data_IF_497429701736
#
_entry.id   IF_497429701736
#
_cell.length_a   1.000
_cell.length_b   1.000
_cell.length_c   1.000
_cell.angle_alpha   90.00
_cell.angle_beta   90.00
_cell.angle_gamma   90.00
#
_symmetry.space_group_name_H-M   'P 1'
#
loop_
_entity.id
_entity.type
_entity.pdbx_description
1 polymer ?
#
# COMPACT_ATOMS: atom_id res chain seq x y z
N UNK A 1 31.73 18.00 -15.59
CA UNK A 1 30.79 18.50 -15.03
C UNK A 1 29.20 17.83 -15.65
N UNK A 2 28.98 18.69 -16.68
CA UNK A 2 27.54 18.25 -17.47
C UNK A 2 26.63 16.73 -17.50
N UNK A 3 27.47 15.94 -17.36
CA UNK A 3 27.23 14.39 -16.90
C UNK A 3 26.23 14.05 -14.87
N UNK A 4 26.74 15.35 -14.64
CA UNK A 4 26.19 14.91 -13.06
C UNK A 4 24.76 15.87 -13.06
N UNK A 5 24.52 17.11 -13.79
CA UNK A 5 23.41 17.47 -13.91
C UNK A 5 22.65 17.10 -14.87
N UNK A 6 22.98 16.60 -15.67
CA UNK A 6 22.02 15.50 -16.55
C UNK A 6 20.91 14.39 -15.99
N UNK A 7 22.28 13.83 -14.98
CA UNK A 7 21.43 12.81 -14.35
C UNK A 7 20.55 13.45 -12.71
N UNK A 8 20.94 14.43 -12.21
CA UNK A 8 19.71 14.96 -11.49
C UNK A 8 18.27 15.37 -11.86
N UNK A 9 18.72 16.13 -13.47
CA UNK A 9 17.59 16.50 -13.95
C UNK A 9 16.82 14.85 -14.47
N UNK A 10 17.69 14.11 -14.92
CA UNK A 10 16.57 12.16 -14.71
C UNK A 10 15.50 12.07 -13.68
N UNK A 11 16.87 11.96 -12.68
CA UNK A 11 15.88 11.56 -11.57
C UNK A 11 14.49 12.77 -10.88
N UNK A 12 15.10 13.68 -11.03
CA UNK A 12 13.59 14.52 -10.50
C UNK A 12 12.35 14.00 -11.68
N UNK A 13 12.48 13.80 -12.76
CA UNK A 13 11.85 13.41 -13.69
C UNK A 13 11.13 11.90 -13.38
N UNK A 14 11.85 10.92 -13.13
CA UNK A 14 11.72 9.58 -12.54
C UNK A 14 10.68 9.95 -11.21
N UNK A 15 10.88 10.59 -10.13
CA UNK A 15 10.47 10.55 -9.29
C UNK A 15 8.56 11.50 -9.89
N UNK A 16 8.48 12.11 -10.71
CA UNK A 16 7.69 12.61 -10.80
C UNK A 16 6.58 11.87 -11.83
N UNK A 17 7.59 10.81 -12.41
CA UNK A 17 6.68 9.73 -12.75
C UNK A 17 5.66 8.66 -12.10
N UNK A 18 6.82 8.55 -11.05
CA UNK A 18 6.59 7.65 -9.86
C UNK A 18 5.13 8.00 -9.19
N UNK A 19 5.16 9.33 -8.95
CA UNK A 19 4.55 10.12 -8.16
C UNK A 19 3.26 10.21 -8.26
N UNK A 20 3.40 10.55 -10.44
CA UNK A 20 1.69 10.30 -11.24
C UNK A 20 1.00 9.01 -11.16
N UNK A 21 2.19 8.39 -11.08
CA UNK A 21 1.64 6.56 -11.14
C UNK A 21 1.04 6.36 -9.86
N UNK A 22 1.37 6.66 -8.94
CA UNK A 22 1.24 6.21 -7.25
C UNK A 22 -0.22 7.14 -7.08
N UNK A 23 -0.24 8.56 -7.54
CA UNK A 23 -1.75 9.05 -7.53
C UNK A 23 -2.65 8.25 -8.24
N UNK A 24 -2.52 8.26 -9.43
CA UNK A 24 -3.41 7.61 -9.99
C UNK A 24 -3.97 6.51 -9.97
N UNK A 25 -3.05 5.95 -9.58
CA UNK A 25 -3.36 4.17 -9.14
C UNK A 25 -4.37 4.07 -8.03
N UNK A 26 -3.86 4.99 -6.59
CA UNK A 26 -4.94 5.53 -5.71
C UNK A 26 -6.00 5.54 -5.97
N UNK A 27 -6.39 6.65 -7.67
CA UNK A 27 -7.57 6.87 -7.83
C UNK A 27 -8.22 5.84 -8.43
N UNK A 28 -7.61 4.64 -8.85
CA UNK A 28 -8.28 3.57 -9.83
C UNK A 28 -8.71 2.26 -8.65
N UNK A 29 -7.99 2.32 -7.76
CA UNK A 29 -8.34 1.69 -6.66
C UNK A 29 -9.95 2.20 -5.53
N UNK A 30 -9.80 3.32 -5.09
CA UNK A 30 -10.95 3.81 -5.16
C UNK A 30 -12.31 3.73 -5.63
N UNK A 31 -12.05 4.07 -7.13
CA UNK A 31 -13.03 3.94 -8.10
C UNK A 31 -13.70 2.41 -8.24
N UNK A 32 -12.71 1.40 -8.49
CA UNK A 32 -12.64 -0.13 -8.39
C UNK A 32 -13.87 -0.60 -6.68
N UNK A 33 -12.97 -0.14 -6.12
CA UNK A 33 -13.70 -0.43 -4.66
C UNK A 33 -14.91 0.31 -4.24
N UNK A 34 -15.53 1.12 -4.92
CA UNK A 34 -16.86 2.25 -5.25
C UNK A 34 -17.48 1.34 -5.74
N UNK A 35 -17.21 0.65 -7.12
CA UNK A 35 -17.62 -0.70 -7.86
C UNK A 35 -18.07 -1.66 -7.60
N UNK A 36 -17.18 -2.39 -6.50
CA UNK A 36 -17.63 -3.43 -5.92
C UNK A 36 -18.30 -3.83 -5.22
N UNK A 37 -18.51 -2.26 -3.85
CA UNK A 37 -19.25 -2.12 -2.92
C UNK A 37 -20.89 -1.64 -3.36
N UNK A 38 -21.07 -1.01 -4.36
CA UNK A 38 -21.90 -0.96 -5.42
C UNK A 38 -22.94 -2.67 -5.61
N UNK A 39 -22.17 -2.97 -6.22
CA UNK A 39 -22.69 -4.24 -6.68
C UNK A 39 -23.00 -5.02 -5.65
N UNK A 40 -21.96 -5.19 -4.51
CA UNK A 40 -22.62 -6.01 -2.85
C UNK A 40 -23.79 -5.31 -2.38
N UNK A 41 -23.85 -3.88 -2.73
CA UNK A 41 -25.66 -3.47 -2.61
C UNK A 41 -26.70 -4.04 -2.95
N UNK A 42 -26.51 -4.21 -4.68
CA UNK A 42 -27.46 -4.51 -5.26
C UNK A 42 -27.82 -5.96 -4.87
N UNK A 43 -26.69 -6.69 -4.98
CA UNK A 43 -27.08 -8.24 -4.51
C UNK A 43 -28.04 -8.20 -2.76
N UNK A 44 -27.31 -7.33 -1.94
CA UNK A 44 -28.73 -7.14 -0.97
C UNK A 44 -29.89 -7.04 -0.54
N UNK A 45 -29.91 -5.76 -1.77
CA UNK A 45 -31.35 -5.61 -1.75
C UNK A 45 -32.33 -6.61 -2.48
N UNK A 46 -31.20 -7.46 -3.60
CA UNK A 46 -32.02 -8.36 -4.60
C UNK A 46 -32.46 -9.75 -3.03
N UNK A 47 -31.47 -10.29 -2.63
CA UNK A 47 -31.61 -10.66 -1.29
C UNK A 47 -32.74 -11.04 -0.51
N UNK A 48 -32.62 -9.40 -0.20
CA UNK A 48 -33.97 -9.09 0.91
C UNK A 48 -35.62 -9.16 -0.26
N UNK A 49 -35.20 -9.08 -1.28
CA UNK A 49 -36.73 -9.04 -1.79
C UNK A 49 -36.87 -10.67 -2.19
N UNK A 50 -35.65 -11.38 -2.55
CA UNK A 50 -35.88 -13.29 -2.70
C UNK A 50 -36.53 -13.62 -1.04
N UNK A 51 -36.04 -12.85 0.33
CA UNK A 51 -36.95 -13.91 1.60
C UNK A 51 -38.69 -12.62 1.40
N UNK A 52 -38.63 -11.82 0.91
CA UNK A 52 -39.98 -11.43 0.94
C UNK A 52 -40.89 -11.77 0.35
N UNK A 53 -40.46 -12.33 -1.20
CA UNK A 53 -41.03 -13.33 -2.23
C UNK A 53 -41.14 -14.86 -1.16
N UNK A 54 -40.42 -15.26 -0.69
CA UNK A 54 -40.16 -16.61 -0.25
C UNK A 54 -41.66 -16.18 1.29
N UNK A 55 -41.60 -15.39 1.95
CA UNK A 55 -42.59 -15.22 2.96
C UNK A 55 -44.36 -14.98 2.85
N UNK A 56 -44.09 -14.17 1.36
CA UNK A 56 -45.14 -14.17 1.06
C UNK A 56 -46.09 -15.03 0.22
N UNK A 57 -45.13 -15.91 -0.53
CA UNK A 57 -45.74 -17.36 -0.90
C UNK A 57 -46.25 -18.03 -0.25
N UNK A 58 -45.85 -18.14 0.87
CA UNK A 58 -45.99 -18.87 2.36
C UNK A 58 -47.86 -18.58 2.76
N UNK A 59 -48.37 -17.49 2.83
CA UNK A 59 -49.36 -17.27 2.79
C UNK A 59 -50.64 -17.28 1.40
N UNK A 60 -50.24 -17.48 0.40
CA UNK A 60 -50.91 -17.62 -0.55
C UNK A 60 -51.26 -18.92 -1.07
N UNK A 61 -52.64 -19.24 -1.75
CA UNK A 61 -52.64 -20.94 -2.31
C UNK A 61 -52.14 -21.59 -2.64
N UNK A 62 -51.95 -22.60 -3.22
CA UNK A 62 -50.74 -23.64 -3.49
C UNK A 62 -49.72 -23.34 -4.72
N UNK A 63 -50.69 -23.21 -5.46
CA UNK A 63 -50.44 -23.28 -6.85
C UNK A 63 -49.65 -21.49 -6.79
N UNK A 64 -49.90 -20.49 -6.57
CA UNK A 64 -49.46 -19.36 -6.21
C UNK A 64 -48.04 -19.49 -5.58
N UNK A 65 -48.12 -19.64 -4.39
CA UNK A 65 -47.07 -20.09 -3.65
C UNK A 65 -45.73 -20.93 -4.31
N UNK A 66 -46.51 -22.08 -5.72
CA UNK A 66 -45.18 -22.21 -6.24
C UNK A 66 -44.96 -21.65 -7.52
N UNK A 67 -45.53 -20.92 -7.71
CA UNK A 67 -45.18 -19.34 -8.84
C UNK A 67 -44.20 -18.84 -8.73
N UNK A 68 -44.41 -18.52 -6.95
CA UNK A 68 -43.42 -17.21 -6.22
C UNK A 68 -42.23 -17.62 -5.80
N UNK A 69 -41.98 -19.20 -4.92
CA UNK A 69 -41.03 -19.63 -4.99
C UNK A 69 -40.04 -19.77 -6.07
N UNK A 70 -40.39 -20.16 -7.43
CA UNK A 70 -39.79 -20.41 -8.61
C UNK A 70 -39.73 -19.07 -8.98
N UNK A 71 -39.76 -17.86 -8.59
CA UNK A 71 -39.79 -16.45 -9.02
C UNK A 71 -38.58 -15.70 -8.06
N UNK A 72 -38.92 -16.42 -6.74
CA UNK A 72 -37.72 -16.02 -5.58
C UNK A 72 -36.39 -17.12 -6.07
N UNK A 73 -36.39 -18.54 -6.54
CA UNK A 73 -35.45 -19.12 -7.25
C UNK A 73 -35.08 -18.35 -8.38
N UNK A 74 -35.23 -18.24 -9.57
CA UNK A 74 -34.65 -17.53 -10.35
C UNK A 74 -34.03 -16.10 -10.04
N UNK A 75 -34.64 -15.01 -9.17
CA UNK A 75 -33.93 -13.92 -8.58
C UNK A 75 -32.24 -14.31 -7.61
N UNK A 76 -32.71 -15.36 -7.24
CA UNK A 76 -31.82 -15.71 -6.24
C UNK A 76 -30.10 -16.21 -7.45
N UNK A 77 -30.34 -17.28 -8.49
CA UNK A 77 -29.90 -17.45 -9.15
C UNK A 77 -28.74 -16.09 -9.93
N UNK A 78 -29.90 -15.13 -10.17
CA UNK A 78 -29.42 -13.82 -10.73
C UNK A 78 -27.89 -13.03 -9.45
N UNK A 79 -28.65 -13.17 -8.69
CA UNK A 79 -27.43 -12.64 -7.37
C UNK A 79 -25.92 -13.49 -7.13
N UNK A 80 -26.13 -15.09 -7.31
CA UNK A 80 -25.09 -15.76 -7.51
C UNK A 80 -24.31 -15.49 -8.65
N UNK A 81 -25.00 -14.86 -10.38
CA UNK A 81 -24.23 -14.84 -10.62
C UNK A 81 -23.19 -12.67 -10.79
N UNK A 82 -23.96 -12.37 -9.78
CA UNK A 82 -23.34 -11.25 -9.29
C UNK A 82 -22.19 -11.65 -8.54
N UNK A 83 -22.21 -12.51 -7.37
CA UNK A 83 -21.40 -12.60 -6.64
C UNK A 83 -20.15 -13.41 -7.61
N UNK A 84 -20.41 -14.18 -8.76
CA UNK A 84 -19.00 -14.88 -9.32
C UNK A 84 -18.55 -14.08 -10.17
N UNK A 85 -19.48 -12.61 -10.70
CA UNK A 85 -18.82 -11.52 -10.91
C UNK A 85 -17.85 -10.58 -10.24
N UNK A 86 -18.36 -10.49 -8.93
CA UNK A 86 -17.15 -9.53 -8.19
C UNK A 86 -15.96 -10.46 -8.09
N UNK A 87 -16.25 -11.88 -7.80
CA UNK A 87 -14.88 -12.87 -7.52
C UNK A 87 -14.20 -12.40 -8.83
N UNK A 88 -14.69 -13.29 -9.24
CA UNK A 88 -13.91 -12.63 -10.99
C UNK A 88 -13.49 -11.43 -11.56
N UNK A 89 -13.95 -10.04 -11.10
CA UNK A 89 -13.08 -8.75 -10.99
C UNK A 89 -12.14 -8.74 -10.31
N UNK A 90 -12.08 -9.29 -8.61
CA UNK A 90 -11.15 -9.58 -8.09
C UNK A 90 -9.86 -10.37 -8.28
N UNK A 91 -9.98 -11.16 -9.17
CA UNK A 91 -9.06 -12.42 -9.59
C UNK A 91 -8.21 -10.99 -10.69
N UNK A 92 -8.97 -10.98 -11.80
CA UNK A 92 -8.93 -10.92 -13.28
C UNK A 92 -8.35 -8.89 -13.23
N UNK A 93 -8.54 -8.54 -12.21
CA UNK A 93 -8.97 -6.81 -12.55
C UNK A 93 -7.98 -6.13 -11.36
N UNK A 94 -8.21 -6.43 -9.85
CA UNK A 94 -7.78 -5.84 -8.26
C UNK A 94 -6.59 -6.81 -8.56
N UNK A 95 -6.29 -8.04 -8.46
CA UNK A 95 -5.04 -8.51 -8.37
C UNK A 95 -3.39 -8.12 -9.39
N UNK A 96 -4.02 -8.04 -10.56
CA UNK A 96 -2.98 -7.60 -11.51
C UNK A 96 -2.79 -5.66 -11.22
N UNK A 97 -3.88 -5.43 -11.06
CA UNK A 97 -3.38 -3.84 -9.98
C UNK A 97 -2.61 -3.68 -8.90
N UNK A 98 -3.08 -4.43 -7.99
CA UNK A 98 -2.06 -4.76 -7.22
C UNK A 98 -0.88 -4.81 -7.03
N UNK A 99 -0.49 -6.16 -7.88
CA UNK A 99 1.15 -6.37 -8.40
C UNK A 99 1.79 -4.81 -9.30
N UNK A 100 1.09 -4.25 -9.74
CA UNK A 100 1.16 -3.26 -10.23
C UNK A 100 1.80 -1.84 -9.32
N UNK A 101 0.62 -1.74 -8.49
CA UNK A 101 1.45 -1.20 -7.08
C UNK A 101 2.71 -1.51 -6.66
N UNK A 102 3.01 -2.55 -6.13
CA UNK A 102 3.89 -3.12 -5.80
C UNK A 102 5.53 -3.13 -6.62
N UNK A 103 4.83 -2.73 -7.96
CA UNK A 103 6.17 -2.27 -9.12
C UNK A 103 6.37 -0.99 -8.85
N UNK A 104 5.67 -0.16 -8.69
CA UNK A 104 5.92 1.20 -8.76
C UNK A 104 6.46 1.74 -6.99
N UNK A 105 5.95 0.96 -5.78
CA UNK A 105 6.33 0.94 -4.48
C UNK A 105 7.96 0.52 -5.02
N UNK A 106 8.46 -0.63 -5.51
CA UNK A 106 9.91 -0.58 -5.48
C UNK A 106 10.45 0.10 -6.10
N UNK A 107 10.08 0.81 -7.23
CA UNK A 107 10.35 1.63 -8.16
C UNK A 107 11.06 2.87 -7.33
N UNK A 108 10.07 3.45 -6.25
CA UNK A 108 10.23 4.33 -5.19
C UNK A 108 10.95 4.22 -4.25
N UNK A 109 11.34 3.24 -3.66
CA UNK A 109 12.16 2.78 -2.45
C UNK A 109 13.51 2.68 -3.55
N UNK A 110 14.09 2.03 -4.89
CA UNK A 110 14.92 2.16 -5.40
C UNK A 110 15.50 3.41 -6.05
N UNK A 111 14.64 4.39 -6.45
CA UNK A 111 14.81 5.71 -6.60
C UNK A 111 15.55 6.37 -5.24
N UNK A 112 14.82 6.62 -4.27
CA UNK A 112 15.63 6.82 -2.55
C UNK A 112 17.00 6.27 -2.54
N UNK A 113 16.90 5.16 -2.27
CA UNK A 113 18.02 4.14 -2.08
C UNK A 113 19.32 4.87 -2.74
N UNK A 114 18.78 4.91 -4.33
CA UNK A 114 19.70 5.95 -5.40
C UNK A 114 20.27 7.19 -5.02
N UNK A 115 18.96 7.97 -4.73
CA UNK A 115 19.77 9.43 -4.08
C UNK A 115 20.62 9.34 -3.27
N UNK A 116 20.11 8.32 -1.63
CA UNK A 116 21.15 8.37 -0.35
C UNK A 116 22.71 7.63 -0.78
N UNK A 117 22.54 6.78 -1.84
CA UNK A 117 23.88 6.72 -2.05
C UNK A 117 24.66 7.78 -2.53
N UNK A 118 23.91 8.48 -3.79
CA UNK A 118 24.03 9.49 -4.51
C UNK A 118 25.07 10.40 -3.64
N UNK A 119 24.07 10.65 -2.66
CA UNK A 119 24.63 12.13 -1.84
C UNK A 119 25.85 11.12 -0.64
N UNK A 120 25.97 10.15 -0.47
CA UNK A 120 27.17 9.49 -0.13
C UNK A 120 28.28 9.52 -0.86
N UNK A 121 27.99 9.40 -1.68
CA UNK A 121 29.17 9.54 -3.15
C UNK A 121 29.72 11.14 -3.20
N UNK A 122 29.11 11.93 -3.12
CA UNK A 122 28.94 13.44 -3.40
C UNK A 122 29.70 14.15 -1.95
N UNK A 123 29.11 13.64 -0.97
CA UNK A 123 30.16 13.87 0.42
C UNK A 123 31.44 13.64 0.86
N UNK A 124 31.50 12.12 -0.02
CA UNK A 124 33.22 11.66 -0.04
C UNK A 124 34.00 12.42 -1.15
N UNK A 125 33.48 12.76 -2.44
CA UNK A 125 34.71 13.36 -3.36
C UNK A 125 34.85 14.69 -2.93
N UNK A 126 33.41 15.54 -2.33
CA UNK A 126 34.03 16.70 -1.51
C UNK A 126 34.86 16.90 -0.70
N UNK A 127 35.05 15.63 0.19
CA UNK A 127 35.80 15.54 1.05
C UNK A 127 37.33 15.19 0.43
N UNK A 128 37.27 14.47 -0.29
CA UNK A 128 38.85 14.40 -1.30
C UNK A 128 39.18 15.27 -1.96
N UNK A 129 38.30 16.12 -2.14
CA UNK A 129 38.82 18.09 -2.92
C UNK A 129 39.37 18.70 -1.95
N UNK A 130 38.90 18.67 -0.50
CA UNK A 130 39.16 19.54 0.42
C UNK A 130 40.66 19.02 1.19
N UNK A 131 41.18 17.81 1.07
CA UNK A 131 42.10 17.19 1.26
C UNK A 131 43.33 16.91 0.40
N UNK A 132 42.98 17.15 -0.97
CA UNK A 132 43.69 17.94 -2.16
C UNK A 132 44.05 19.10 -2.30
N UNK A 133 43.31 19.92 -1.83
CA UNK A 133 43.46 20.92 -1.35
C UNK A 133 44.56 21.54 -0.02
N UNK A 134 44.34 20.93 0.99
CA UNK A 134 45.60 21.28 2.26
C UNK A 134 46.64 20.35 2.36
N UNK A 135 47.14 19.91 0.93
CA UNK A 135 48.36 18.88 0.74
C UNK A 135 49.98 20.19 0.10
N UNK A 136 49.47 21.38 -0.33
CA UNK A 136 50.11 21.95 -0.37
C UNK A 136 50.69 23.69 0.47
N UNK A 137 49.94 23.32 2.11
CA UNK A 137 50.79 24.39 2.90
C UNK A 137 50.83 23.54 4.48
N UNK A 138 51.99 23.52 4.36
CA UNK A 138 52.18 23.33 5.98
C UNK A 138 53.10 22.27 6.05
N UNK A 139 54.44 22.24 6.03
CA UNK A 139 55.52 21.91 6.66
C UNK A 139 55.38 22.35 8.03
N UNK A 140 55.94 21.60 8.85
CA UNK A 140 55.91 21.72 10.18
C UNK A 140 54.96 22.23 11.49
N UNK A 141 54.32 21.54 12.09
CA UNK A 141 55.34 20.86 13.50
C UNK A 141 54.67 19.75 14.35
N UNK A 142 55.65 19.11 15.16
CA UNK A 142 55.59 18.15 15.49
C UNK A 142 54.47 17.62 16.75
N UNK A 143 54.51 16.43 17.42
CA UNK A 143 54.29 15.79 18.96
C UNK A 143 52.51 16.18 19.83
N UNK A 144 51.75 14.48 19.64
CA UNK A 144 51.93 14.19 20.25
C UNK A 144 50.95 14.76 21.33
N UNK A 145 49.87 13.63 21.59
CA UNK A 145 49.47 12.70 22.50
C UNK A 145 47.92 11.85 21.86
N UNK A 146 48.43 10.57 22.96
CA UNK A 146 47.56 9.15 22.25
C UNK A 146 46.33 8.81 23.53
N UNK A 147 45.72 7.90 22.96
CA UNK A 147 44.57 7.14 23.87
C UNK A 147 43.57 7.65 24.34
N UNK A 148 42.48 7.02 25.08
CA UNK A 148 42.03 5.33 24.23
C UNK A 148 40.46 5.98 25.17
N UNK A 149 39.37 5.41 23.74
CA UNK A 149 38.71 4.25 24.67
C UNK A 149 37.62 3.60 23.66
N UNK A 150 38.34 2.30 23.06
CA UNK A 150 36.75 1.47 22.61
C UNK A 150 36.25 0.99 23.58
N UNK A 151 34.83 0.85 23.04
CA UNK A 151 33.66 -0.60 23.56
C UNK A 151 32.81 0.43 24.62
N UNK A 152 31.07 -0.38 24.11
CA UNK A 152 30.08 -0.27 24.80
C UNK A 152 29.31 0.76 24.51
N UNK A 153 28.23 0.79 23.71
CA UNK A 153 27.55 -0.43 23.79
C UNK A 153 26.37 -0.45 22.15
N UNK A 154 26.96 -1.47 21.62
CA UNK A 154 25.88 -2.11 20.65
C UNK A 154 24.66 -2.61 21.42
N UNK A 155 24.64 -2.40 22.43
CA UNK A 155 23.07 -3.20 23.20
C UNK A 155 22.59 -2.03 23.85
N UNK A 156 21.90 -0.87 22.60
CA UNK A 156 20.56 0.08 24.13
C UNK A 156 19.44 0.11 22.65
N UNK A 157 18.68 -1.25 22.59
CA UNK A 157 17.35 -0.86 21.94
C UNK A 157 16.93 -0.04 20.96
N UNK A 158 16.72 -1.08 19.90
CA UNK A 158 15.58 -2.56 19.85
C UNK A 158 14.35 -2.30 20.44
N UNK A 159 13.84 -1.27 21.41
CA UNK A 159 13.05 -1.70 22.37
C UNK A 159 12.17 -0.73 21.92
N UNK A 160 11.99 -0.07 20.50
CA UNK A 160 11.00 0.83 19.84
C UNK A 160 10.07 -0.35 18.75
N UNK A 161 10.23 -1.39 18.97
CA UNK A 161 9.22 -2.00 17.70
C UNK A 161 8.40 -3.22 18.48
N UNK A 162 8.40 -3.23 19.65
CA UNK A 162 7.89 -3.95 20.38
C UNK A 162 6.22 -3.88 21.15
N UNK A 163 6.06 -2.34 21.23
CA UNK A 163 5.10 -1.99 21.47
C UNK A 163 4.14 -1.72 21.02
N UNK A 164 4.05 -1.67 19.70
CA UNK A 164 2.35 -1.71 18.39
C UNK A 164 1.99 -3.15 18.12
N UNK A 165 2.58 -4.45 18.80
CA UNK A 165 1.68 -5.75 18.58
C UNK A 165 1.06 -5.88 19.87
N UNK A 166 0.76 -5.64 20.71
CA UNK A 166 -0.10 -5.65 21.91
C UNK A 166 -0.94 -4.36 22.20
N UNK A 167 -1.54 -4.28 21.07
CA UNK A 167 -2.71 -2.93 21.24
C UNK A 167 -3.78 -3.55 19.77
N UNK A 168 -4.22 -4.99 19.75
CA UNK A 168 -4.89 -5.13 18.97
C UNK A 168 -5.45 -6.40 20.05
N UNK A 169 -5.83 -5.80 21.16
CA UNK A 169 -6.57 -6.82 22.56
C UNK A 169 -7.36 -5.84 23.20
N UNK A 170 -7.56 -4.86 22.90
CA UNK A 170 -8.48 -4.23 24.32
C UNK A 170 -9.26 -2.75 23.44
N UNK A 171 -9.94 -3.35 22.40
CA UNK A 171 -11.10 -2.02 22.08
C UNK A 171 -12.11 -3.40 21.26
N UNK A 172 -12.17 -4.44 21.44
CA UNK A 172 -13.06 -5.12 21.06
C UNK A 172 -14.14 -5.55 22.34
N UNK A 173 -14.06 -4.62 23.38
CA UNK A 173 -15.08 -5.34 24.61
C UNK A 173 -16.19 -3.93 25.03
N UNK A 174 -15.93 -3.20 23.92
CA UNK A 174 -17.39 -2.12 25.07
C UNK A 174 -18.31 -1.76 23.44
N UNK A 175 -19.92 -1.70 23.71
CA UNK A 175 -20.73 -1.38 23.88
C UNK A 175 -20.93 -0.84 21.83
N UNK A 176 -22.08 -2.26 21.62
CA UNK A 176 -22.88 -2.46 21.46
C UNK A 176 -23.98 -3.14 22.44
N UNK A 177 -25.08 -2.51 22.74
CA UNK A 177 -26.23 -3.20 23.58
C UNK A 177 -26.82 -1.94 24.80
N UNK A 178 -27.25 -0.42 24.22
CA UNK A 178 -28.62 -0.23 24.65
C UNK A 178 -29.35 1.63 23.97
#
# INVERSE_FOLDING_TARGET
MNTIFSRDRQIKSMELTVSHAEKYLGQFCSLLASYTWKTGKLRDQADMLVRQLNDFSNTEDPELRTCLKNLAEDLAMVQDYRQAEVERLEIKVITPLKAYGDIVENKRVSLHTWKRTHCRFHTVITRQNTDSSLTHTRTHTHTRTRTLSLSLSLTLCLCLIVTSHTLHSISWQNNGSE
#
